data_IF_917702437831
#
_entry.id   IF_917702437831
#
_cell.length_a   1.000
_cell.length_b   1.000
_cell.length_c   1.000
_cell.angle_alpha   90.00
_cell.angle_beta   90.00
_cell.angle_gamma   90.00
#
_symmetry.space_group_name_H-M   'P 1'
#
loop_
_entity.id
_entity.type
_entity.pdbx_description
1 polymer ?
#
# COMPACT_ATOMS: atom_id res chain seq x y z
N UNK A 1 -52.42 19.48 -32.06
CA UNK A 1 -50.71 19.76 -32.96
C UNK A 1 -49.88 20.17 -31.65
N UNK A 2 -50.15 21.33 -30.62
CA UNK A 2 -49.69 21.47 -29.83
C UNK A 2 -49.46 20.96 -28.70
N UNK A 3 -50.02 20.07 -27.77
CA UNK A 3 -49.43 18.98 -27.20
C UNK A 3 -48.57 17.93 -27.75
N UNK A 4 -48.44 17.66 -28.92
CA UNK A 4 -47.01 16.99 -29.56
C UNK A 4 -45.93 17.79 -29.75
N UNK A 5 -46.36 19.36 -30.06
CA UNK A 5 -44.82 20.16 -29.55
C UNK A 5 -44.21 19.93 -27.97
N UNK A 6 -45.41 20.10 -27.69
CA UNK A 6 -44.87 20.18 -25.98
C UNK A 6 -44.33 18.50 -25.22
N UNK A 7 -44.24 17.74 -26.37
CA UNK A 7 -44.01 16.40 -25.87
C UNK A 7 -42.93 16.33 -26.29
N UNK A 8 -42.44 17.10 -27.16
CA UNK A 8 -41.45 16.85 -28.10
C UNK A 8 -40.41 17.76 -27.52
N UNK A 9 -40.95 18.54 -26.92
CA UNK A 9 -39.79 19.64 -26.44
C UNK A 9 -39.38 18.91 -24.75
N UNK A 10 -40.14 18.58 -23.71
CA UNK A 10 -40.08 17.79 -22.68
C UNK A 10 -39.11 16.94 -22.68
N UNK A 11 -39.14 15.81 -23.78
CA UNK A 11 -38.66 14.80 -24.21
C UNK A 11 -36.97 15.40 -25.19
N UNK A 12 -36.87 16.53 -25.65
CA UNK A 12 -35.19 17.23 -26.13
C UNK A 12 -34.68 17.86 -24.66
N UNK A 13 -35.77 18.25 -23.87
CA UNK A 13 -35.21 18.94 -22.67
C UNK A 13 -34.72 18.12 -21.69
N UNK A 14 -35.25 17.02 -21.64
CA UNK A 14 -34.79 15.78 -20.77
C UNK A 14 -33.10 15.09 -20.99
N UNK A 15 -33.22 15.08 -22.08
CA UNK A 15 -32.60 14.06 -23.09
C UNK A 15 -30.78 15.13 -22.55
N UNK A 16 -31.18 16.92 -22.84
CA UNK A 16 -30.36 18.00 -22.50
C UNK A 16 -30.17 18.27 -21.28
N UNK A 17 -30.61 17.75 -20.20
CA UNK A 17 -30.46 17.79 -18.82
C UNK A 17 -29.53 16.22 -18.16
N UNK A 18 -29.78 15.58 -18.89
CA UNK A 18 -29.25 13.98 -19.13
C UNK A 18 -27.73 14.01 -19.61
N UNK A 19 -27.49 14.66 -20.32
CA UNK A 19 -25.92 15.08 -20.91
C UNK A 19 -25.59 16.27 -20.21
N UNK A 20 -26.05 17.03 -19.87
CA UNK A 20 -25.30 17.94 -18.60
C UNK A 20 -25.38 17.04 -17.34
N UNK A 21 -25.65 16.05 -16.85
CA UNK A 21 -25.61 15.48 -15.66
C UNK A 21 -24.12 14.55 -16.05
N UNK A 22 -23.90 14.09 -17.25
CA UNK A 22 -23.54 13.18 -17.23
C UNK A 22 -21.58 13.79 -17.87
N UNK A 23 -21.85 15.29 -18.25
CA UNK A 23 -20.66 16.05 -18.38
C UNK A 23 -20.59 16.58 -16.80
N UNK A 24 -21.41 16.57 -15.74
CA UNK A 24 -20.68 17.10 -14.98
C UNK A 24 -20.03 16.30 -13.73
N UNK A 25 -20.76 14.79 -14.01
CA UNK A 25 -19.51 13.64 -13.20
C UNK A 25 -18.82 13.60 -14.05
N UNK A 26 -18.32 13.78 -15.17
CA UNK A 26 -17.19 13.68 -16.33
C UNK A 26 -15.94 14.47 -15.79
N UNK A 27 -16.69 16.25 -15.06
CA UNK A 27 -15.50 17.00 -14.11
C UNK A 27 -15.38 16.74 -12.91
N UNK A 28 -16.31 16.11 -12.26
CA UNK A 28 -16.11 15.71 -10.87
C UNK A 28 -14.69 14.33 -11.02
N UNK A 29 -14.69 13.54 -11.84
CA UNK A 29 -13.59 12.59 -12.00
C UNK A 29 -11.92 13.53 -12.96
N UNK A 30 -12.49 14.17 -12.85
CA UNK A 30 -11.29 14.99 -13.54
C UNK A 30 -11.43 17.09 -13.23
N UNK A 31 -11.49 17.27 -12.21
CA UNK A 31 -11.39 18.05 -11.28
C UNK A 31 -10.32 18.76 -10.53
N UNK A 32 -9.00 19.16 -11.23
CA UNK A 32 -7.88 19.39 -10.15
C UNK A 32 -6.65 19.86 -11.37
N UNK A 33 -6.29 20.73 -12.04
CA UNK A 33 -5.52 21.34 -12.89
C UNK A 33 -4.37 22.27 -11.90
N UNK A 34 -3.62 21.70 -11.85
CA UNK A 34 -1.94 22.29 -10.87
C UNK A 34 -1.11 21.63 -11.91
N UNK A 35 -0.46 22.02 -12.71
CA UNK A 35 1.05 21.86 -13.52
C UNK A 35 1.75 21.99 -12.65
N UNK A 36 2.32 20.89 -11.98
CA UNK A 36 3.59 20.45 -11.01
C UNK A 36 3.62 19.14 -10.93
N UNK A 37 5.40 18.92 -11.31
CA UNK A 37 5.53 17.25 -11.59
C UNK A 37 5.71 16.59 -10.05
N UNK A 38 4.68 16.32 -9.26
CA UNK A 38 4.51 15.91 -8.23
C UNK A 38 3.68 14.43 -8.83
N UNK A 39 4.33 13.05 -8.35
CA UNK A 39 3.22 11.58 -8.29
C UNK A 39 1.87 11.69 -7.95
N UNK A 40 1.30 12.44 -8.59
CA UNK A 40 -0.04 12.24 -8.51
C UNK A 40 -0.72 10.50 -8.18
N UNK A 41 -0.51 9.94 -7.09
CA UNK A 41 -1.27 8.99 -6.78
C UNK A 41 -2.21 9.04 -6.07
N UNK A 42 -3.32 8.30 -6.56
CA UNK A 42 -4.50 8.01 -5.95
C UNK A 42 -4.58 7.34 -4.12
N UNK A 43 -5.55 7.63 -3.51
CA UNK A 43 -5.84 7.94 -2.06
C UNK A 43 -5.41 5.97 -1.90
N UNK A 44 -5.84 4.95 -2.53
CA UNK A 44 -5.73 3.65 -2.41
C UNK A 44 -4.28 3.50 -2.95
N UNK A 45 -3.50 3.43 -3.99
CA UNK A 45 -2.50 3.84 -4.27
C UNK A 45 -1.55 3.81 -3.04
N UNK A 46 -1.77 4.85 -2.42
CA UNK A 46 -0.81 5.59 -1.31
C UNK A 46 -0.69 4.65 -0.03
N UNK A 47 -1.96 3.95 -0.16
CA UNK A 47 -2.38 3.09 1.43
C UNK A 47 -1.98 1.91 0.49
N UNK A 48 -1.74 1.46 -0.20
CA UNK A 48 -0.79 -0.03 -0.91
C UNK A 48 0.82 0.26 -0.28
N UNK A 49 0.94 1.39 -1.10
CA UNK A 49 2.43 2.04 -0.94
C UNK A 49 3.00 2.21 0.73
N UNK A 50 2.28 2.01 1.75
CA UNK A 50 1.92 2.22 3.07
C UNK A 50 2.14 1.00 3.66
N UNK A 51 1.32 -0.09 2.60
CA UNK A 51 1.50 -1.29 3.43
C UNK A 51 2.55 -2.21 3.42
N UNK A 52 2.92 -1.84 1.51
CA UNK A 52 3.58 -2.86 1.03
C UNK A 52 5.16 -2.32 2.23
N UNK A 53 5.46 -1.12 2.31
CA UNK A 53 6.55 -0.49 3.03
C UNK A 53 6.44 -1.09 4.57
N UNK A 54 5.29 -0.94 5.08
CA UNK A 54 5.29 -1.35 6.60
C UNK A 54 5.49 -3.17 6.30
N UNK A 55 4.96 -3.25 5.48
CA UNK A 55 5.55 -5.47 5.18
C UNK A 55 6.70 -5.54 5.21
N UNK A 56 7.54 -4.32 4.25
CA UNK A 56 9.11 -4.49 4.29
C UNK A 56 9.62 -4.57 5.87
N UNK A 57 9.46 -3.99 6.47
CA UNK A 57 10.04 -3.12 8.08
C UNK A 57 9.58 -4.24 9.14
N UNK A 58 8.30 -5.28 8.70
CA UNK A 58 7.93 -5.89 9.47
C UNK A 58 8.74 -7.63 9.66
N UNK A 59 9.19 -7.97 10.66
CA UNK A 59 10.18 -9.19 10.83
C UNK A 59 9.41 -10.55 10.31
N UNK A 60 9.74 -11.24 9.58
CA UNK A 60 8.96 -12.18 8.65
C UNK A 60 8.50 -13.09 9.19
N UNK A 61 8.81 -13.59 10.61
CA UNK A 61 9.30 -14.61 11.20
C UNK A 61 7.59 -14.42 11.95
N UNK A 62 7.54 -13.29 12.73
CA UNK A 62 6.02 -12.94 13.51
C UNK A 62 5.31 -12.44 12.95
N UNK A 63 5.52 -11.72 11.37
CA UNK A 63 4.84 -10.38 10.80
C UNK A 63 4.16 -9.77 12.05
N UNK A 64 5.15 -9.00 12.91
CA UNK A 64 4.25 -8.10 14.02
C UNK A 64 5.29 -7.10 14.15
N UNK A 65 6.57 -7.77 15.05
CA UNK A 65 7.56 -6.20 15.04
C UNK A 65 8.25 -6.29 14.19
N UNK A 66 8.44 -5.09 14.24
CA UNK A 66 9.28 -4.73 13.39
C UNK A 66 11.35 -5.16 12.98
N UNK A 67 11.90 -5.37 12.21
CA UNK A 67 13.62 -5.41 12.20
C UNK A 67 14.62 -4.67 12.98
N UNK A 68 15.09 -5.39 14.10
CA UNK A 68 15.93 -4.57 14.71
C UNK A 68 17.00 -5.17 15.12
N UNK A 69 17.45 -6.72 14.32
CA UNK A 69 18.45 -7.15 14.20
C UNK A 69 18.95 -7.75 12.91
N UNK A 70 20.04 -8.29 12.80
CA UNK A 70 20.39 -8.57 11.45
C UNK A 70 22.03 -9.68 12.22
N UNK A 71 21.36 -10.99 11.24
CA UNK A 71 22.12 -12.37 11.42
C UNK A 71 23.14 -12.13 10.62
N UNK A 72 24.79 -11.44 10.70
CA UNK A 72 25.70 -10.62 10.14
C UNK A 72 26.51 -12.12 8.89
N UNK A 73 26.15 -13.48 9.46
CA UNK A 73 26.63 -14.59 8.85
C UNK A 73 26.11 -14.34 7.34
N UNK A 74 24.64 -14.09 7.26
CA UNK A 74 23.84 -14.04 6.00
C UNK A 74 23.20 -12.82 5.59
N UNK A 75 23.14 -11.82 6.44
CA UNK A 75 22.68 -10.16 6.74
C UNK A 75 21.23 -10.50 6.40
N UNK A 76 20.59 -11.64 6.97
CA UNK A 76 18.65 -11.24 7.22
C UNK A 76 18.50 -10.89 8.15
N UNK A 77 17.44 -10.15 7.78
CA UNK A 77 17.25 -9.16 9.45
C UNK A 77 16.00 -9.81 9.82
N UNK A 78 15.72 -9.55 11.52
CA UNK A 78 14.61 -9.94 11.85
C UNK A 78 14.41 -9.34 13.02
N UNK A 79 13.29 -9.28 14.39
CA UNK A 79 13.37 -8.42 15.25
C UNK A 79 14.02 -9.97 16.08
N UNK A 80 14.68 -9.20 17.32
CA UNK A 80 15.58 -9.99 18.40
C UNK A 80 14.51 -10.55 19.36
N UNK A 81 13.43 -10.38 19.37
CA UNK A 81 12.64 -11.64 20.29
C UNK A 81 12.52 -12.52 19.41
N UNK A 82 12.42 -12.82 18.35
CA UNK A 82 12.37 -14.26 17.65
C UNK A 82 13.79 -14.68 17.53
N UNK A 83 14.81 -14.08 17.25
CA UNK A 83 16.53 -14.21 17.29
C UNK A 83 16.77 -14.91 18.93
N UNK A 84 15.97 -14.33 19.98
CA UNK A 84 16.69 -14.34 20.90
C UNK A 84 15.96 -15.93 21.45
N UNK A 85 14.73 -16.17 20.87
CA UNK A 85 13.74 -17.53 21.04
C UNK A 85 14.38 -18.60 20.66
N UNK A 86 14.84 -18.91 19.23
CA UNK A 86 15.51 -19.35 18.64
C UNK A 86 16.99 -20.23 19.14
N UNK A 87 17.80 -18.94 19.64
CA UNK A 87 18.92 -19.12 20.28
C UNK A 87 18.50 -19.65 21.69
N UNK A 88 17.58 -19.78 22.80
CA UNK A 88 17.33 -20.18 23.32
C UNK A 88 17.29 -21.77 23.48
N UNK A 89 16.41 -21.89 22.10
CA UNK A 89 15.80 -23.36 21.50
C UNK A 89 16.75 -24.03 20.92
N UNK A 90 17.72 -23.40 21.29
CA UNK A 90 19.15 -24.12 20.36
C UNK A 90 18.88 -24.26 18.69
N UNK A 91 18.04 -24.12 18.03
CA UNK A 91 17.76 -23.59 16.94
C UNK A 91 18.35 -22.64 16.13
N UNK A 92 19.41 -22.87 15.95
CA UNK A 92 20.00 -21.78 15.29
C UNK A 92 20.86 -21.54 14.47
N UNK A 93 19.64 -21.51 13.32
CA UNK A 93 19.36 -21.63 11.74
C UNK A 93 18.61 -20.51 11.15
N UNK A 94 19.29 -19.92 10.48
CA UNK A 94 18.29 -18.39 9.92
C UNK A 94 17.15 -18.58 8.96
N UNK A 95 15.98 -18.39 9.74
CA UNK A 95 14.68 -18.27 9.07
C UNK A 95 14.63 -18.55 7.39
N UNK A 96 15.22 -17.20 7.14
CA UNK A 96 15.33 -16.99 5.68
C UNK A 96 15.93 -17.99 4.58
N UNK A 97 17.18 -18.71 5.14
CA UNK A 97 17.99 -19.19 4.49
C UNK A 97 18.77 -20.77 4.68
N UNK A 98 18.74 -20.95 6.26
CA UNK A 98 19.06 -22.00 7.04
C UNK A 98 20.28 -22.25 7.46
N UNK A 99 20.96 -21.24 7.05
CA UNK A 99 22.12 -20.19 7.59
C UNK A 99 22.56 -20.67 8.97
N UNK A 100 23.20 -21.69 9.89
CA UNK A 100 23.84 -21.91 10.85
C UNK A 100 24.65 -20.61 11.39
N UNK A 101 23.98 -19.92 12.60
CA UNK A 101 24.52 -18.77 13.40
C UNK A 101 25.03 -19.13 14.49
N UNK A 102 25.51 -18.05 15.24
CA UNK A 102 26.00 -18.07 16.97
C UNK A 102 25.32 -16.93 17.69
N UNK A 103 25.10 -16.50 18.72
CA UNK A 103 25.04 -15.18 19.29
C UNK A 103 26.04 -13.83 19.37
N UNK A 104 26.93 -14.13 19.13
CA UNK A 104 27.81 -13.37 18.20
C UNK A 104 27.79 -12.71 17.08
N UNK A 105 26.94 -13.35 16.45
CA UNK A 105 26.64 -13.50 14.70
C UNK A 105 24.96 -12.35 14.82
N UNK A 106 24.85 -11.92 15.95
CA UNK A 106 23.62 -10.90 16.07
C UNK A 106 24.21 -9.57 16.51
N UNK A 107 23.66 -8.75 15.66
CA UNK A 107 24.07 -7.43 16.08
C UNK A 107 22.45 -6.94 15.75
N UNK A 108 22.41 -5.41 16.37
CA UNK A 108 21.24 -4.57 16.60
C UNK A 108 21.56 -3.64 15.25
N UNK A 109 20.43 -2.84 14.90
CA UNK A 109 20.24 -2.43 13.52
C UNK A 109 18.99 -1.33 13.83
N UNK A 110 19.46 -0.14 13.52
CA UNK A 110 18.89 1.00 13.69
C UNK A 110 18.28 1.17 11.73
N UNK A 111 17.17 1.50 11.81
CA UNK A 111 16.11 1.56 10.68
C UNK A 111 15.02 3.01 10.47
#
# INVERSE_FOLDING_TARGET
EEKRKILESLEVAKREAGDAAKKMAKMVTKGGGGDGGHSEFTKDQLATQISVLKGRLACPVCNHRDKNCIVTRCRHMFCKACVDEMIKNRNRKCPSCGQRFDNKDVEDIWL
#
